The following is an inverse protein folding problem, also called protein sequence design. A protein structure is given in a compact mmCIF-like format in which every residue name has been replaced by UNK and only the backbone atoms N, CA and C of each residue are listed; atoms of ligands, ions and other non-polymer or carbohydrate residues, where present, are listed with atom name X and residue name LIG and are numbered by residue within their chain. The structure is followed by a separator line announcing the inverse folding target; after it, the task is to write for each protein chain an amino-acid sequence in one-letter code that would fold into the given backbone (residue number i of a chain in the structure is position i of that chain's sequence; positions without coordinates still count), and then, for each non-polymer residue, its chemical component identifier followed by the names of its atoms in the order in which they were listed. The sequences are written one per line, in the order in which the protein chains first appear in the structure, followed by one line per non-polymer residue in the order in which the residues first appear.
data_IF_551795259865
#
_entry.id   IF_551795259865
#
_cell.length_a   1.000
_cell.length_b   1.000
_cell.length_c   1.000
_cell.angle_alpha   90.00
_cell.angle_beta   90.00
_cell.angle_gamma   90.00
#
_symmetry.space_group_name_H-M   'P 1'
#
loop_
_entity.id
_entity.type
_entity.pdbx_description
1 polymer ?
#
# COMPACT_ATOMS: atom_id res chain seq x y z
N UNK A 1 42.91 19.08 -31.30
CA UNK A 1 41.17 19.42 -31.27
C UNK A 1 40.39 18.54 -31.52
N UNK A 2 40.33 19.10 -29.83
CA UNK A 2 38.48 18.40 -29.64
C UNK A 2 37.49 19.06 -29.65
N UNK A 3 36.57 18.36 -30.32
CA UNK A 3 35.52 18.68 -30.91
C UNK A 3 34.80 18.80 -29.65
N UNK A 4 33.93 20.26 -28.83
CA UNK A 4 32.94 20.20 -27.81
C UNK A 4 31.62 20.07 -28.92
N UNK A 5 30.79 18.47 -28.56
CA UNK A 5 29.79 18.59 -29.05
C UNK A 5 28.59 19.65 -28.38
N UNK A 6 27.94 20.19 -28.75
CA UNK A 6 27.41 20.82 -28.10
C UNK A 6 25.42 20.10 -27.33
N UNK A 7 25.67 19.94 -26.55
CA UNK A 7 24.18 19.53 -25.55
C UNK A 7 22.94 20.18 -26.20
N UNK A 8 22.37 19.97 -27.20
CA UNK A 8 20.73 20.57 -27.68
C UNK A 8 20.08 20.35 -26.54
N UNK A 9 18.98 21.66 -26.00
CA UNK A 9 18.16 21.15 -25.06
C UNK A 9 17.07 20.44 -25.59
N UNK A 10 16.47 19.92 -24.49
CA UNK A 10 15.22 18.95 -24.93
C UNK A 10 13.97 20.07 -24.82
N UNK A 11 13.61 19.50 -25.86
CA UNK A 11 11.84 20.71 -26.06
C UNK A 11 10.74 20.34 -25.28
N UNK A 12 10.02 21.32 -24.82
CA UNK A 12 8.91 21.11 -24.86
C UNK A 12 8.15 20.37 -22.86
N UNK A 13 7.88 21.61 -22.42
CA UNK A 13 6.69 20.91 -21.57
C UNK A 13 5.92 20.81 -22.30
N UNK A 14 5.17 19.57 -21.88
CA UNK A 14 4.09 18.81 -22.62
C UNK A 14 2.68 19.59 -22.22
N UNK A 15 2.40 20.52 -22.60
CA UNK A 15 0.29 20.95 -22.18
C UNK A 15 0.07 19.50 -22.55
N UNK A 16 -0.47 18.92 -21.60
CA UNK A 16 -1.78 18.29 -22.21
C UNK A 16 -2.72 18.76 -22.27
N UNK A 17 -3.65 18.26 -23.37
CA UNK A 17 -4.63 18.93 -23.91
C UNK A 17 -5.81 18.82 -22.83
N UNK A 18 -6.61 19.60 -22.00
CA UNK A 18 -7.64 19.43 -21.61
C UNK A 18 -8.25 18.30 -21.28
N UNK A 19 -7.98 17.33 -20.72
CA UNK A 19 -8.16 16.10 -19.35
C UNK A 19 -7.88 17.01 -18.31
N UNK A 20 -8.86 17.48 -16.91
CA UNK A 20 -8.45 17.38 -16.00
C UNK A 20 -7.99 16.01 -14.89
N UNK A 21 -6.79 16.33 -14.87
CA UNK A 21 -6.61 15.26 -13.62
C UNK A 21 -7.17 15.17 -12.72
N UNK A 22 -7.57 14.14 -12.56
CA UNK A 22 -8.92 13.58 -12.08
C UNK A 22 -8.20 13.08 -10.38
N UNK A 23 -8.29 14.21 -9.63
CA UNK A 23 -7.25 14.20 -8.39
C UNK A 23 -8.98 12.92 -7.50
N UNK A 24 -7.35 11.76 -7.40
CA UNK A 24 -8.37 10.87 -6.38
C UNK A 24 -8.51 11.44 -4.64
N UNK A 25 -9.45 11.15 -3.94
CA UNK A 25 -8.94 10.99 -2.76
C UNK A 25 -9.58 9.01 -1.97
N UNK A 26 -8.88 8.12 -1.54
CA UNK A 26 -9.00 6.79 -1.40
C UNK A 26 -8.55 6.15 0.08
N UNK A 27 -8.93 4.76 0.05
CA UNK A 27 -8.40 4.50 1.56
C UNK A 27 -8.25 3.12 0.74
N UNK A 28 -7.35 2.47 1.67
CA UNK A 28 -7.36 0.78 1.25
C UNK A 28 -8.08 0.36 2.10
N UNK A 29 -8.50 -1.01 1.42
CA UNK A 29 -9.14 -1.89 1.94
C UNK A 29 -8.37 -3.27 2.80
N UNK A 30 -7.40 -2.73 3.62
CA UNK A 30 -5.99 -3.92 3.83
C UNK A 30 -6.88 -4.71 4.85
N UNK A 31 -6.25 -6.03 4.89
CA UNK A 31 -6.22 -7.01 5.65
C UNK A 31 -8.07 -7.81 5.56
N UNK A 32 -8.21 -7.25 4.26
CA UNK A 32 -9.80 -8.37 3.29
C UNK A 32 -9.35 -9.22 2.95
N UNK A 33 -8.66 -9.41 2.12
CA UNK A 33 -8.38 -10.36 0.87
C UNK A 33 -7.29 -10.75 1.15
N UNK A 34 -6.19 -9.96 1.70
CA UNK A 34 -4.84 -10.20 1.99
C UNK A 34 -5.22 -10.08 3.14
N UNK A 35 -4.20 -11.10 4.22
CA UNK A 35 -4.38 -10.69 5.41
C UNK A 35 -2.61 -10.06 6.21
N UNK A 36 -2.96 -9.95 7.27
CA UNK A 36 -1.65 -9.00 7.65
C UNK A 36 -2.29 -9.32 9.86
N UNK A 37 -1.55 -9.67 10.03
CA UNK A 37 -1.55 -10.45 11.48
C UNK A 37 -1.63 -9.29 12.53
N UNK A 38 -1.19 -8.44 12.14
CA UNK A 38 -0.89 -6.88 13.22
C UNK A 38 -2.71 -6.40 13.02
N UNK A 39 -3.48 -6.67 12.24
CA UNK A 39 -4.51 -5.71 12.06
C UNK A 39 -5.41 -7.13 12.21
N UNK A 40 -5.29 -8.19 12.52
CA UNK A 40 -6.64 -9.50 12.64
C UNK A 40 -5.55 -10.36 13.65
N UNK A 41 -4.96 -10.20 14.46
CA UNK A 41 -4.37 -11.32 15.35
C UNK A 41 -5.30 -12.44 15.30
N UNK A 42 -6.20 -11.76 15.75
CA UNK A 42 -7.31 -13.34 16.13
C UNK A 42 -7.73 -14.40 14.80
N UNK A 43 -7.47 -13.74 13.56
CA UNK A 43 -7.31 -15.14 12.62
C UNK A 43 -6.52 -16.00 12.94
N UNK A 44 -5.60 -15.37 13.43
CA UNK A 44 -4.40 -16.74 13.62
C UNK A 44 -4.24 -17.25 15.13
N UNK A 45 -4.80 -17.16 15.79
CA UNK A 45 -5.30 -18.08 17.17
C UNK A 45 -4.70 -19.49 16.77
N UNK A 46 -4.58 -20.05 18.33
CA UNK A 46 -4.24 -21.63 17.79
C UNK A 46 -3.05 -21.72 16.77
N UNK A 47 -2.23 -20.84 15.88
CA UNK A 47 -1.10 -21.19 15.24
C UNK A 47 0.32 -20.09 15.74
N UNK A 48 1.05 -20.69 15.46
CA UNK A 48 2.50 -20.03 15.13
C UNK A 48 2.65 -19.08 14.13
N UNK A 49 1.17 -19.17 12.74
CA UNK A 49 1.97 -18.31 11.87
C UNK A 49 2.18 -16.52 11.54
N UNK A 50 2.79 -16.10 11.06
CA UNK A 50 3.50 -14.69 11.09
C UNK A 50 2.66 -14.11 9.73
N UNK A 51 2.19 -14.82 8.99
CA UNK A 51 1.63 -14.56 7.74
C UNK A 51 0.63 -15.30 7.48
N UNK A 52 -0.01 -15.39 5.87
CA UNK A 52 -1.06 -15.76 5.54
C UNK A 52 -0.65 -17.07 4.56
N UNK A 53 0.75 -17.58 4.73
CA UNK A 53 1.50 -18.42 4.12
C UNK A 53 1.59 -19.83 4.38
N UNK A 54 1.47 -19.73 5.90
CA UNK A 54 1.72 -20.19 6.54
C UNK A 54 0.49 -20.70 7.73
N UNK A 55 -0.73 -19.90 7.27
CA UNK A 55 -1.60 -20.51 8.47
C UNK A 55 -2.89 -21.39 7.66
N UNK A 56 -2.68 -21.91 6.34
CA UNK A 56 -3.70 -23.06 5.78
C UNK A 56 -2.73 -24.30 6.27
N UNK A 57 -1.72 -24.33 6.70
CA UNK A 57 -0.76 -25.51 7.16
C UNK A 57 -0.97 -25.78 8.45
N UNK A 58 -1.15 -24.86 9.42
CA UNK A 58 -0.94 -24.52 11.09
C UNK A 58 -2.56 -25.32 11.60
N UNK A 59 -3.30 -24.63 10.50
CA UNK A 59 -4.76 -25.40 10.72
C UNK A 59 -5.66 -26.40 9.67
N UNK A 60 -6.25 -27.12 11.17
CA UNK A 60 -7.12 -27.48 10.10
C UNK A 60 -8.15 -27.31 8.96
N UNK A 61 -8.31 -27.76 8.23
CA UNK A 61 -8.70 -27.01 6.27
C UNK A 61 -9.74 -26.77 6.66
N UNK A 62 -10.88 -27.05 7.51
CA UNK A 62 -11.80 -26.77 7.18
C UNK A 62 -12.24 -25.58 8.96
N UNK A 63 -10.97 -25.68 9.31
CA UNK A 63 -11.27 -24.29 10.69
C UNK A 63 -10.67 -23.48 9.80
N UNK A 64 -9.46 -23.37 8.86
CA UNK A 64 -9.08 -22.23 8.16
C UNK A 64 -9.83 -21.93 7.53
N UNK A 65 -10.88 -22.59 6.37
CA UNK A 65 -12.18 -22.08 5.22
C UNK A 65 -13.08 -21.61 5.99
N UNK A 66 -13.24 -21.99 7.11
CA UNK A 66 -13.91 -21.39 8.03
C UNK A 66 -14.06 -19.88 8.43
N UNK A 67 -12.60 -19.78 8.88
CA UNK A 67 -11.95 -18.41 9.24
C UNK A 67 -12.14 -17.45 8.23
N UNK A 68 -11.32 -18.05 7.04
CA UNK A 68 -11.38 -16.89 6.08
C UNK A 68 -12.78 -16.79 5.38
N UNK A 69 -13.45 -17.79 5.12
CA UNK A 69 -14.87 -17.12 4.86
C UNK A 69 -16.19 -16.14 5.76
N UNK A 70 -15.68 -16.38 7.07
CA UNK A 70 -16.28 -15.50 8.19
C UNK A 70 -15.42 -14.29 7.99
N UNK A 71 -14.18 -14.24 8.31
CA UNK A 71 -13.75 -12.68 8.02
C UNK A 71 -13.90 -11.72 6.76
N UNK A 72 -14.02 -12.65 5.39
CA UNK A 72 -14.44 -11.88 4.74
C UNK A 72 -15.63 -11.54 4.12
N UNK A 73 -16.74 -12.27 4.96
CA UNK A 73 -17.95 -11.84 4.52
C UNK A 73 -18.03 -10.99 5.52
N UNK A 74 -17.72 -10.55 7.19
CA UNK A 74 -17.94 -9.61 7.76
C UNK A 74 -16.88 -8.60 8.29
N UNK A 75 -15.70 -8.72 7.41
CA UNK A 75 -14.87 -7.60 7.83
C UNK A 75 -15.19 -6.35 7.28
N UNK A 76 -15.51 -6.46 5.83
CA UNK A 76 -16.01 -5.47 4.94
C UNK A 76 -17.45 -5.78 4.40
N UNK A 77 -18.28 -4.75 4.16
CA UNK A 77 -19.49 -5.23 3.83
C UNK A 77 -20.27 -3.91 2.76
N UNK A 78 -21.40 -3.93 2.63
CA UNK A 78 -22.10 -2.97 2.32
C UNK A 78 -22.10 -1.86 2.71
N UNK A 79 -22.36 -1.55 3.88
CA UNK A 79 -22.66 -0.96 5.02
C UNK A 79 -21.32 -0.21 5.18
N UNK A 80 -19.69 -0.51 4.99
CA UNK A 80 -18.30 0.11 5.05
C UNK A 80 -17.98 1.21 3.64
N UNK A 81 -18.44 0.48 2.37
CA UNK A 81 -18.67 1.49 1.13
C UNK A 81 -19.72 2.76 1.33
N UNK A 82 -20.85 2.46 1.99
CA UNK A 82 -21.70 3.86 2.60
C UNK A 82 -21.04 4.55 3.52
N UNK A 83 -20.47 4.16 4.03
CA UNK A 83 -19.51 4.94 5.27
C UNK A 83 -18.34 5.74 4.45
N UNK A 84 -17.52 4.74 3.75
CA UNK A 84 -16.58 5.60 3.10
C UNK A 84 -16.65 6.62 2.15
N UNK A 85 -18.40 6.48 1.25
CA UNK A 85 -18.46 7.48 0.38
C UNK A 85 -18.76 8.68 1.70
N UNK A 86 -19.55 8.81 2.44
CA UNK A 86 -20.10 9.65 3.91
C UNK A 86 -18.35 10.36 4.27
N UNK A 87 -17.37 9.66 4.28
CA UNK A 87 -16.19 10.33 4.48
C UNK A 87 -15.62 11.06 3.37
N UNK A 88 -16.52 11.23 2.12
CA UNK A 88 -15.67 12.02 0.90
C UNK A 88 -15.10 11.23 0.33
N UNK A 89 -14.90 9.99 0.40
CA UNK A 89 -13.50 9.25 -0.71
C UNK A 89 -14.29 9.16 -1.91
N UNK A 90 -13.52 9.16 -2.74
CA UNK A 90 -13.72 8.52 -4.39
C UNK A 90 -13.72 7.64 -4.43
N UNK A 91 -12.73 6.86 -4.29
CA UNK A 91 -12.22 5.30 -4.85
C UNK A 91 -11.55 4.71 -3.04
N UNK A 92 -11.55 3.26 -3.41
CA UNK A 92 -10.67 2.24 -2.72
C UNK A 92 -9.72 1.37 -3.30
N UNK A 93 -9.01 1.43 -2.55
CA UNK A 93 -7.41 0.50 -3.14
C UNK A 93 -7.91 -0.77 -2.52
N UNK A 94 -8.29 -1.74 -3.29
CA UNK A 94 -8.30 -3.29 -2.46
C UNK A 94 -7.17 -4.23 -2.89
N UNK A 95 -6.69 -4.53 -1.97
CA UNK A 95 -5.15 -5.14 -1.78
C UNK A 95 -5.90 -6.32 -2.42
N UNK A 96 -5.33 -7.67 -3.31
CA UNK A 96 -5.99 -8.80 -3.99
C UNK A 96 -4.64 -9.45 -3.54
N UNK A 97 -4.59 -10.70 -3.25
CA UNK A 97 -3.53 -12.32 -3.30
C UNK A 97 -3.23 -12.80 -4.95
N UNK A 98 -2.36 -12.64 -5.12
CA UNK A 98 -1.79 -13.84 -6.41
C UNK A 98 -2.77 -14.96 -6.47
N UNK A 99 -3.06 -15.60 -5.44
CA UNK A 99 -4.35 -16.51 -5.49
C UNK A 99 -5.94 -16.29 -5.64
N UNK A 100 -6.19 -15.22 -6.08
CA UNK A 100 -7.31 -14.36 -5.88
C UNK A 100 -8.23 -15.29 -6.33
N UNK A 101 -7.98 -16.01 -7.29
CA UNK A 101 -8.82 -17.27 -8.84
C UNK A 101 -9.02 -18.52 -7.92
N UNK A 102 -8.71 -18.32 -6.47
CA UNK A 102 -8.32 -19.64 -6.02
C UNK A 102 -7.27 -21.29 -7.09
N UNK A 103 -6.98 -20.79 -7.54
CA UNK A 103 -6.08 -21.74 -8.37
C UNK A 103 -4.60 -21.75 -7.99
N UNK A 104 -4.26 -21.80 -6.74
CA UNK A 104 -3.07 -22.27 -5.91
C UNK A 104 -3.29 -22.95 -4.41
N UNK A 105 -4.14 -23.87 -4.22
CA UNK A 105 -4.50 -24.48 -3.09
C UNK A 105 -3.19 -24.73 -2.06
N UNK A 106 -3.18 -24.52 -0.89
CA UNK A 106 -4.01 -24.48 -0.31
C UNK A 106 -4.89 -23.31 -0.23
N UNK A 107 -4.48 -21.90 -0.76
CA UNK A 107 -5.36 -20.94 -0.73
C UNK A 107 -6.81 -20.90 -1.32
N UNK A 108 -7.87 -20.02 -0.62
CA UNK A 108 -8.79 -20.40 -1.13
C UNK A 108 -8.86 -18.49 -1.73
N UNK A 109 -8.93 -19.35 -3.34
CA UNK A 109 -10.13 -17.42 -3.81
C UNK A 109 -10.55 -16.82 -3.09
N UNK A 110 -11.22 -15.49 -4.00
CA UNK A 110 -11.36 -14.25 -3.45
C UNK A 110 -12.12 -13.28 -4.15
N UNK A 111 -12.16 -14.03 -5.71
CA UNK A 111 -13.05 -13.17 -6.65
C UNK A 111 -14.21 -12.95 -6.84
N UNK A 112 -14.86 -14.06 -5.78
CA UNK A 112 -16.51 -13.14 -5.55
C UNK A 112 -16.21 -12.07 -4.63
N UNK A 113 -16.34 -12.15 -3.67
CA UNK A 113 -16.06 -10.65 -2.89
C UNK A 113 -15.34 -9.11 -3.30
N UNK A 114 -14.47 -9.38 -4.17
CA UNK A 114 -14.34 -8.50 -5.50
C UNK A 114 -15.26 -8.46 -6.09
N UNK A 115 -16.13 -9.21 -6.45
CA UNK A 115 -17.45 -8.65 -7.57
C UNK A 115 -18.50 -8.00 -6.69
N UNK A 116 -18.59 -8.49 -5.22
CA UNK A 116 -19.22 -7.58 -4.42
C UNK A 116 -18.75 -6.31 -4.27
N UNK A 117 -17.84 -6.12 -4.19
CA UNK A 117 -17.02 -4.87 -4.13
C UNK A 117 -17.10 -3.96 -5.25
N UNK A 118 -17.03 -4.51 -6.22
CA UNK A 118 -17.45 -3.67 -7.22
C UNK A 118 -18.74 -3.52 -7.34
N UNK A 119 -19.65 -4.49 -7.00
CA UNK A 119 -21.41 -3.82 -6.99
C UNK A 119 -21.39 -2.87 -6.18
N UNK A 120 -20.84 -2.73 -4.86
CA UNK A 120 -21.07 -1.87 -3.89
C UNK A 120 -20.40 -0.64 -4.10
N UNK A 121 -18.91 -0.38 -5.09
CA UNK A 121 -18.37 1.04 -5.69
C UNK A 121 -19.44 1.19 -6.21
N UNK A 122 -20.03 0.80 -7.51
CA UNK A 122 -20.64 1.34 -8.16
C UNK A 122 -21.95 1.80 -8.41
N UNK A 123 -22.29 1.28 -6.98
CA UNK A 123 -24.40 1.53 -6.38
C UNK A 123 -23.71 2.88 -5.48
N UNK A 124 -22.73 3.00 -5.13
CA UNK A 124 -22.40 3.97 -4.22
C UNK A 124 -21.49 4.79 -4.92
N UNK A 125 -21.43 4.83 -6.06
CA UNK A 125 -20.69 5.93 -7.01
C UNK A 125 -18.72 6.35 -6.65
N UNK A 126 -18.66 5.31 -6.00
CA UNK A 126 -16.76 4.99 -5.89
C UNK A 126 -16.17 4.24 -6.93
N UNK A 127 -15.28 4.54 -7.01
CA UNK A 127 -13.80 3.85 -7.86
C UNK A 127 -13.41 2.56 -6.96
N UNK A 128 -12.51 1.36 -7.77
CA UNK A 128 -11.97 0.31 -7.42
C UNK A 128 -10.26 0.62 -8.12
N UNK A 129 -9.28 1.05 -7.24
CA UNK A 129 -8.42 0.46 -7.70
C UNK A 129 -7.64 -0.88 -7.28
N UNK A 130 -7.61 -1.84 -8.01
CA UNK A 130 -7.33 -3.40 -7.97
C UNK A 130 -5.61 -3.11 -7.52
N UNK A 131 -5.21 -3.48 -6.59
CA UNK A 131 -3.83 -4.04 -6.21
C UNK A 131 -3.61 -5.25 -5.98
N UNK A 132 -2.45 -6.11 -7.16
CA UNK A 132 -1.82 -7.15 -6.85
C UNK A 132 -0.66 -6.87 -5.75
N UNK A 133 -1.46 -7.45 -4.68
CA UNK A 133 -0.56 -7.28 -3.21
C UNK A 133 0.24 -7.71 -2.90
N UNK A 134 0.04 -9.89 -3.61
CA UNK A 134 1.20 -10.54 -2.97
C UNK A 134 1.57 -11.03 -4.27
N UNK A 135 3.11 -11.16 -4.18
CA UNK A 135 3.41 -12.39 -5.44
C UNK A 135 3.74 -14.18 -4.72
N UNK A 136 3.51 -14.70 -5.30
CA UNK A 136 4.20 -16.04 -4.97
C UNK A 136 5.92 -15.90 -4.91
N UNK A 137 5.90 -16.71 -3.24
CA UNK A 137 7.72 -16.52 -2.70
C UNK A 137 7.51 -14.89 -2.32
N UNK A 138 6.95 -14.29 -2.67
CA UNK A 138 6.86 -12.66 -1.78
C UNK A 138 7.75 -11.52 -3.08
N UNK A 139 7.52 -10.65 -3.04
CA UNK A 139 8.44 -9.73 -3.51
C UNK A 139 9.18 -8.72 -3.00
N UNK A 140 8.77 -8.79 -1.24
CA UNK A 140 9.51 -7.67 -0.62
C UNK A 140 9.64 -8.80 0.86
N UNK A 141 9.72 -9.69 0.79
CA UNK A 141 9.72 -10.60 1.84
C UNK A 141 9.22 -9.77 3.45
N UNK A 142 7.93 -8.70 3.53
CA UNK A 142 7.43 -8.23 4.35
C UNK A 142 6.32 -9.36 4.82
N UNK A 143 5.97 -9.28 6.13
CA UNK A 143 4.76 -9.95 6.33
C UNK A 143 3.70 -9.65 5.37
N UNK A 144 3.17 -7.98 4.71
CA UNK A 144 2.16 -7.91 3.56
C UNK A 144 2.58 -8.48 2.44
N UNK A 145 3.49 -8.96 1.83
CA UNK A 145 3.88 -9.84 0.89
C UNK A 145 3.43 -11.19 0.78
N UNK A 146 2.99 -11.53 1.83
CA UNK A 146 2.49 -12.79 1.77
C UNK A 146 3.09 -14.05 2.79
N UNK A 147 4.10 -14.06 2.66
CA UNK A 147 5.48 -15.02 3.05
C UNK A 147 6.79 -13.62 3.90
N UNK A 148 6.79 -13.92 4.94
CA UNK A 148 7.77 -13.08 5.78
C UNK A 148 9.14 -13.66 5.55
N UNK A 149 10.08 -12.97 5.49
CA UNK A 149 11.48 -13.40 5.44
C UNK A 149 11.90 -14.21 3.93
N UNK A 150 10.73 -13.99 3.18
CA UNK A 150 11.18 -14.73 1.59
C UNK A 150 11.28 -13.75 0.63
N UNK A 151 11.85 -13.79 -0.13
CA UNK A 151 11.92 -12.84 -1.52
C UNK A 151 12.48 -13.23 -2.52
N UNK A 152 11.67 -14.35 -3.24
CA UNK A 152 12.13 -15.16 -4.25
C UNK A 152 11.43 -15.07 -5.63
N UNK A 153 10.32 -14.54 -5.67
CA UNK A 153 9.47 -14.11 -6.87
C UNK A 153 10.01 -14.18 -8.22
N UNK A 154 10.93 -12.46 -8.21
CA UNK A 154 12.02 -12.72 -9.17
C UNK A 154 12.47 -13.71 -10.07
N UNK A 155 13.15 -14.26 -9.20
CA UNK A 155 13.78 -15.53 -9.67
C UNK A 155 13.42 -16.91 -10.08
N UNK A 156 11.91 -17.06 -9.93
CA UNK A 156 11.47 -18.32 -10.44
C UNK A 156 10.54 -17.83 -11.57
N UNK A 157 10.62 -17.80 -12.61
CA UNK A 157 10.45 -17.07 -13.95
C UNK A 157 9.17 -18.05 -14.36
N UNK A 158 8.63 -19.28 -13.76
CA UNK A 158 7.06 -19.89 -13.89
C UNK A 158 6.13 -19.07 -12.84
N UNK A 159 6.40 -18.55 -11.70
CA UNK A 159 6.61 -17.71 -10.82
C UNK A 159 5.50 -16.52 -11.49
N UNK A 160 6.64 -15.61 -11.82
CA UNK A 160 6.67 -14.41 -13.12
C UNK A 160 5.66 -14.35 -14.26
N UNK A 161 5.50 -16.00 -14.59
CA UNK A 161 4.59 -15.82 -15.64
C UNK A 161 3.56 -15.83 -15.24
N UNK A 162 3.06 -16.75 -13.86
CA UNK A 162 1.65 -17.31 -13.78
C UNK A 162 0.91 -15.88 -12.98
N UNK A 163 2.12 -14.67 -12.10
CA UNK A 163 1.73 -13.56 -11.84
C UNK A 163 1.40 -12.34 -13.14
N UNK A 164 2.09 -12.54 -13.90
CA UNK A 164 1.37 -12.00 -15.76
C UNK A 164 -0.05 -12.49 -15.52
N UNK A 165 -0.34 -13.95 -15.67
CA UNK A 165 -1.16 -14.38 -15.91
C UNK A 165 -2.44 -13.85 -14.94
N UNK A 166 -2.41 -13.91 -13.75
CA UNK A 166 -3.20 -13.56 -12.67
C UNK A 166 -3.70 -11.55 -13.35
N UNK A 167 -2.70 -10.89 -13.26
CA UNK A 167 -3.17 -9.63 -14.01
C UNK A 167 -3.60 -9.72 -15.21
N UNK A 168 -3.35 -10.49 -16.16
CA UNK A 168 -3.80 -10.24 -17.23
C UNK A 168 -6.02 -10.93 -17.09
N UNK A 169 -5.91 -11.83 -16.08
CA UNK A 169 -7.48 -11.75 -16.10
C UNK A 169 -8.23 -11.18 -15.05
N UNK A 170 -7.36 -10.26 -14.42
CA UNK A 170 -8.11 -9.54 -13.58
C UNK A 170 -8.57 -8.40 -14.62
N UNK A 171 -7.53 -7.88 -15.49
CA UNK A 171 -8.06 -6.76 -16.42
C UNK A 171 -8.90 -7.35 -17.59
N UNK A 172 -8.82 -8.50 -18.01
CA UNK A 172 -10.27 -8.89 -18.65
C UNK A 172 -11.45 -9.14 -17.84
N UNK A 173 -11.40 -9.52 -16.30
CA UNK A 173 -12.91 -9.71 -15.65
C UNK A 173 -13.48 -8.03 -15.44
N UNK A 174 -12.68 -7.32 -15.44
CA UNK A 174 -12.72 -5.27 -14.74
C UNK A 174 -12.23 -4.50 -15.53
N UNK A 175 -11.37 -4.67 -16.36
CA UNK A 175 -11.10 -3.49 -17.17
C UNK A 175 -11.98 -2.75 -17.97
N UNK A 176 -12.89 -3.13 -18.28
CA UNK A 176 -14.73 -3.05 -18.69
C UNK A 176 -15.69 -2.27 -17.62
N UNK A 177 -15.47 -2.38 -16.70
CA UNK A 177 -16.21 -1.64 -15.27
C UNK A 177 -16.18 -0.60 -15.30
N UNK A 178 -17.29 0.26 -15.37
CA UNK A 178 -17.68 1.48 -14.72
C UNK A 178 -16.89 1.95 -13.32
N UNK A 179 -17.12 0.64 -12.58
CA UNK A 179 -16.62 0.95 -10.87
C UNK A 179 -14.63 1.09 -11.06
N UNK A 180 -14.46 0.42 -12.42
CA UNK A 180 -12.77 0.44 -12.25
C UNK A 180 -12.09 1.72 -12.11
N UNK A 181 -11.13 2.21 -11.19
CA UNK A 181 -10.56 3.04 -11.93
C UNK A 181 -8.80 2.59 -11.58
N UNK A 182 -8.24 1.58 -11.89
CA UNK A 182 -7.12 1.15 -12.42
C UNK A 182 -6.12 -0.17 -12.06
N UNK A 183 -6.03 -0.77 -12.43
CA UNK A 183 -5.38 -2.17 -11.84
C UNK A 183 -3.52 -1.57 -11.34
N UNK A 184 -3.18 -1.82 -10.44
CA UNK A 184 -1.68 -1.75 -9.55
C UNK A 184 -1.44 -3.47 -10.24
N UNK A 185 0.23 -2.88 -10.88
CA UNK A 185 1.05 -4.46 -11.46
C UNK A 185 1.32 -5.16 -10.09
N UNK A 186 1.87 -4.28 -8.97
CA UNK A 186 2.39 -5.26 -7.87
C UNK A 186 2.08 -3.79 -6.82
N UNK A 187 2.33 -4.11 -5.73
CA UNK A 187 2.56 -3.78 -4.20
C UNK A 187 3.72 -3.98 -4.14
N UNK A 188 4.51 -2.98 -3.56
CA UNK A 188 6.04 -2.32 -3.08
C UNK A 188 7.02 -3.88 -3.39
N UNK A 189 7.05 -4.09 -4.39
CA UNK A 189 8.74 -4.61 -5.13
C UNK A 189 9.84 -3.69 -4.27
N UNK A 190 10.81 -4.78 -3.36
CA UNK A 190 11.91 -3.84 -3.06
C UNK A 190 12.91 -4.33 -3.45
N UNK A 191 13.89 -3.07 -3.78
CA UNK A 191 15.24 -2.84 -4.12
C UNK A 191 16.02 -2.81 -3.32
N UNK A 192 17.63 -3.28 -3.51
CA UNK A 192 18.78 -3.72 -2.76
C UNK A 192 18.59 -2.74 -1.52
N UNK A 193 18.42 -1.27 -2.00
CA UNK A 193 18.78 -0.25 -1.06
C UNK A 193 18.04 -0.22 0.00
N UNK A 194 16.99 -0.36 -0.15
CA UNK A 194 15.66 -0.35 0.81
C UNK A 194 15.84 -1.37 1.48
N UNK A 195 16.01 -2.58 0.83
CA UNK A 195 16.22 -3.94 1.82
C UNK A 195 17.14 -3.62 2.71
N UNK A 196 18.09 -3.05 2.41
CA UNK A 196 19.22 -3.07 3.54
C UNK A 196 18.76 -2.11 4.83
N UNK A 197 18.35 -0.70 4.09
CA UNK A 197 17.68 0.23 5.07
C UNK A 197 16.57 -0.12 6.20
N UNK A 198 15.87 -1.04 5.47
CA UNK A 198 14.55 -2.00 6.21
C UNK A 198 15.17 -2.90 7.13
N UNK A 199 16.40 -3.52 6.95
CA UNK A 199 17.11 -4.38 7.49
C UNK A 199 15.83 -5.78 7.80
N UNK A 200 15.38 -6.00 6.23
CA UNK A 200 14.15 -7.05 6.43
C UNK A 200 14.32 -8.28 6.84
N UNK A 201 15.57 -8.93 6.30
CA UNK A 201 16.06 -10.37 7.48
C UNK A 201 15.93 -10.06 8.71
N UNK A 202 16.38 -8.83 9.11
CA UNK A 202 16.19 -8.69 10.99
C UNK A 202 14.96 -8.77 11.39
N UNK A 203 13.93 -8.01 10.85
CA UNK A 203 12.57 -7.18 10.91
C UNK A 203 11.09 -8.72 10.24
N UNK A 204 11.92 -9.29 9.51
CA UNK A 204 10.80 -10.23 9.40
C UNK A 204 11.35 -11.26 8.85
N UNK A 205 11.71 -11.96 10.15
CA UNK A 205 12.70 -13.49 10.43
C UNK A 205 11.56 -14.67 9.31
N UNK A 206 12.03 -15.34 9.03
CA UNK A 206 11.71 -16.54 7.97
C UNK A 206 11.45 -17.44 8.69
N UNK A 207 9.94 -17.52 8.83
CA UNK A 207 9.48 -19.02 9.75
C UNK A 207 10.03 -20.10 9.14
N UNK A 208 10.39 -20.43 7.89
CA UNK A 208 11.09 -21.57 7.90
C UNK A 208 12.56 -21.28 6.93
N UNK A 209 13.87 -21.27 7.19
CA UNK A 209 15.10 -21.08 7.18
C UNK A 209 15.42 -22.01 5.60
N UNK A 210 14.76 -23.50 5.07
CA UNK A 210 15.49 -23.47 4.12
C UNK A 210 14.29 -22.97 3.22
N UNK A 211 13.46 -22.62 3.10
CA UNK A 211 12.33 -21.48 2.27
C UNK A 211 13.24 -20.98 1.78
N UNK A 212 13.96 -20.02 3.03
CA UNK A 212 14.71 -18.55 2.81
C UNK A 212 15.57 -18.59 1.96
N UNK A 213 16.37 -19.93 1.79
CA UNK A 213 17.54 -19.81 1.23
C UNK A 213 17.32 -19.41 0.01
N UNK A 214 18.45 -18.07 -0.71
CA UNK A 214 18.92 -17.75 -2.08
C UNK A 214 17.40 -16.12 -1.87
N UNK A 215 16.75 -15.74 -0.66
CA UNK A 215 16.35 -14.77 -0.45
C UNK A 215 17.56 -13.21 -0.95
N UNK A 216 16.66 -12.74 -1.83
CA UNK A 216 17.27 -11.02 -2.44
C UNK A 216 16.34 -10.91 -2.62
N UNK A 217 16.80 -8.94 -2.94
CA UNK A 217 15.87 -8.39 -3.48
C UNK A 217 15.67 -8.08 -5.05
N UNK A 218 14.63 -7.27 -5.70
CA UNK A 218 14.87 -7.80 -6.65
C UNK A 218 15.73 -6.24 -7.32
N UNK A 219 16.08 -6.23 -8.67
CA UNK A 219 16.87 -5.28 -9.87
C UNK A 219 15.62 -4.73 -10.17
N UNK A 220 16.30 -3.24 -10.25
CA UNK A 220 15.53 -2.09 -10.92
C UNK A 220 14.87 -3.04 -12.77
N UNK A 221 16.42 -3.36 -13.31
CA UNK A 221 15.81 -4.01 -14.26
C UNK A 221 14.86 -4.71 -14.60
N UNK A 222 14.79 -5.69 -13.74
CA UNK A 222 13.95 -6.87 -13.56
C UNK A 222 12.54 -5.85 -13.54
N UNK A 223 12.48 -5.48 -12.64
CA UNK A 223 10.98 -4.92 -11.84
C UNK A 223 10.38 -3.53 -13.52
N UNK A 224 11.44 -3.18 -14.08
CA UNK A 224 10.88 -2.27 -15.11
C UNK A 224 10.85 -2.96 -16.38
N UNK A 225 11.11 -4.40 -16.67
CA UNK A 225 11.22 -5.36 -17.51
C UNK A 225 9.38 -5.68 -17.18
N UNK A 226 9.18 -6.52 -16.18
CA UNK A 226 7.73 -6.86 -15.53
C UNK A 226 6.63 -6.02 -15.75
N UNK A 227 7.28 -5.06 -15.46
CA UNK A 227 6.35 -3.62 -15.76
C UNK A 227 5.91 -3.31 -17.38
N UNK A 228 6.99 -3.86 -18.14
CA UNK A 228 6.69 -3.37 -19.28
C UNK A 228 5.95 -4.42 -20.14
N UNK A 229 6.01 -5.66 -19.52
CA UNK A 229 5.40 -6.68 -20.05
C UNK A 229 3.89 -6.55 -19.59
N UNK A 230 3.57 -6.66 -18.11
CA UNK A 230 2.51 -6.67 -17.50
C UNK A 230 1.66 -5.63 -18.27
N UNK A 231 2.23 -4.07 -18.46
CA UNK A 231 1.45 -3.19 -19.58
C UNK A 231 0.71 -3.67 -20.38
N UNK A 232 1.57 -4.34 -21.19
CA UNK A 232 1.22 -4.70 -22.69
C UNK A 232 -0.03 -5.97 -22.78
N UNK A 233 0.03 -6.61 -21.42
CA UNK A 233 -1.05 -7.85 -21.25
C UNK A 233 -2.19 -6.65 -20.62
N UNK A 234 -2.33 -6.00 -19.50
CA UNK A 234 -3.58 -5.29 -19.11
C UNK A 234 -3.60 -4.12 -20.01
N UNK A 235 -3.01 -3.44 -20.45
CA UNK A 235 -3.80 -2.33 -21.31
C UNK A 235 -4.76 -2.37 -22.56
N UNK A 236 -4.96 -4.06 -23.24
CA UNK A 236 -5.31 -4.14 -24.31
C UNK A 236 -6.86 -4.55 -24.15
N UNK A 237 -7.13 -4.85 -22.43
CA UNK A 237 -8.53 -5.31 -21.99
C UNK A 237 -9.15 -4.22 -21.22
N UNK A 238 -8.33 -2.82 -21.13
CA UNK A 238 -8.83 -1.71 -20.36
C UNK A 238 -10.27 -0.93 -21.41
N UNK A 239 -10.84 0.25 -20.50
CA UNK A 239 -11.60 0.73 -21.21
C UNK A 239 -10.08 2.29 -21.35
N UNK A 240 -10.30 2.72 -22.13
CA UNK A 240 -9.72 4.12 -22.57
C UNK A 240 -9.83 5.14 -21.27
N UNK A 241 -10.58 4.99 -20.28
CA UNK A 241 -10.82 5.85 -19.32
C UNK A 241 -10.00 5.42 -17.84
N UNK A 242 -9.33 3.94 -18.06
CA UNK A 242 -8.33 3.44 -16.94
C UNK A 242 -7.18 3.45 -17.04
N UNK A 243 -6.69 2.97 -16.10
CA UNK A 243 -5.17 3.35 -14.88
C UNK A 243 -4.49 1.86 -15.26
N UNK A 244 -2.89 1.78 -15.16
CA UNK A 244 -2.24 1.18 -15.16
C UNK A 244 -2.08 1.98 -13.87
N UNK A 245 -1.52 1.57 -12.94
CA UNK A 245 -0.44 1.74 -11.65
C UNK A 245 0.69 0.96 -11.48
N UNK A 246 1.82 1.37 -10.99
CA UNK A 246 2.97 1.10 -10.98
C UNK A 246 3.55 1.31 -9.63
N UNK A 247 3.83 0.94 -9.18
CA UNK A 247 4.54 1.27 -7.94
C UNK A 247 6.47 1.49 -7.66
N UNK A 248 6.70 2.51 -7.25
CA UNK A 248 8.03 3.08 -7.30
C UNK A 248 8.92 2.31 -6.68
N UNK A 249 8.62 1.18 -6.44
CA UNK A 249 9.95 0.55 -5.60
C UNK A 249 10.51 1.04 -4.61
N UNK A 250 9.87 2.04 -3.68
CA UNK A 250 11.06 2.92 -3.03
C UNK A 250 11.90 4.21 -3.01
N UNK A 251 11.69 4.15 -4.67
CA UNK A 251 12.64 4.92 -5.56
C UNK A 251 12.39 5.99 -6.42
N UNK A 252 11.23 6.68 -5.91
CA UNK A 252 10.50 7.55 -6.66
C UNK A 252 10.92 8.00 -7.83
N UNK A 253 12.10 9.09 -7.91
CA UNK A 253 12.94 9.79 -8.46
C UNK A 253 13.39 8.93 -9.54
N UNK A 254 13.67 7.63 -9.80
CA UNK A 254 14.14 6.91 -10.40
C UNK A 254 13.63 6.56 -11.94
N UNK A 255 12.18 6.97 -11.47
CA UNK A 255 11.24 6.34 -13.12
C UNK A 255 11.22 7.42 -13.99
N UNK A 256 11.91 8.48 -14.00
CA UNK A 256 11.39 9.94 -14.83
C UNK A 256 11.90 9.67 -16.25
N UNK A 257 12.59 8.58 -16.57
CA UNK A 257 12.85 8.14 -17.81
C UNK A 257 12.21 6.90 -18.39
N UNK A 258 11.31 6.12 -17.44
CA UNK A 258 10.64 5.09 -17.95
C UNK A 258 9.05 5.32 -18.65
N UNK A 259 8.93 4.79 -18.97
CA UNK A 259 7.09 4.55 -20.04
C UNK A 259 6.95 6.21 -20.36
N UNK A 260 8.23 6.76 -21.10
CA UNK A 260 7.99 8.05 -22.20
C UNK A 260 7.41 7.77 -23.90
N UNK A 261 7.53 7.05 -23.57
CA UNK A 261 6.68 6.28 -25.03
C UNK A 261 5.05 6.64 -25.70
N UNK A 262 4.75 7.67 -26.36
CA UNK A 262 3.52 7.79 -26.85
C UNK A 262 2.39 6.59 -26.65
N UNK A 263 2.98 5.27 -26.66
CA UNK A 263 2.34 4.18 -26.42
C UNK A 263 1.92 3.83 -25.21
N UNK A 264 2.31 4.04 -24.24
CA UNK A 264 2.12 3.95 -22.64
C UNK A 264 1.05 5.04 -22.56
N UNK A 265 -0.30 4.82 -22.38
CA UNK A 265 -1.19 5.82 -21.79
C UNK A 265 -1.70 5.37 -20.11
N UNK A 266 -2.32 6.68 -20.23
CA UNK A 266 -2.40 6.27 -18.22
C UNK A 266 -2.14 5.53 -17.31
N UNK A 267 -0.65 5.51 -17.37
CA UNK A 267 0.16 5.24 -16.26
C UNK A 267 0.66 5.96 -15.26
N UNK A 268 0.44 5.88 -14.20
CA UNK A 268 0.22 6.20 -12.65
C UNK A 268 1.65 5.74 -11.93
N UNK A 269 1.96 6.56 -11.12
CA UNK A 269 3.00 6.12 -10.71
C UNK A 269 2.43 6.48 -8.88
N UNK A 270 2.46 5.15 -8.17
CA UNK A 270 2.38 4.88 -6.60
C UNK A 270 3.55 5.29 -6.34
N UNK A 271 3.20 5.58 -5.23
CA UNK A 271 4.37 6.19 -3.67
C UNK A 271 4.16 5.69 -2.52
N UNK A 272 4.65 4.83 -1.58
CA UNK A 272 3.77 4.68 -0.53
C UNK A 272 5.25 5.19 0.67
N UNK A 273 4.30 6.66 0.97
CA UNK A 273 4.98 8.00 2.35
C UNK A 273 5.14 7.54 3.64
N UNK A 274 5.59 7.27 4.54
CA UNK A 274 4.81 6.99 6.00
C UNK A 274 6.10 7.76 6.88
N UNK A 275 5.33 8.41 8.17
CA UNK A 275 6.28 9.25 8.98
C UNK A 275 7.19 8.26 9.64
N UNK A 276 6.70 7.07 9.73
CA UNK A 276 7.41 6.24 10.62
C UNK A 276 9.31 6.21 9.84
N UNK A 277 8.68 5.67 8.38
CA UNK A 277 9.83 5.68 7.50
C UNK A 277 10.84 7.26 7.04
N UNK A 278 10.30 8.19 7.64
CA UNK A 278 10.67 9.39 7.66
C UNK A 278 11.51 9.67 8.93
N UNK A 279 11.00 9.18 10.10
CA UNK A 279 11.48 8.92 11.62
C UNK A 279 13.01 7.98 11.55
N UNK A 280 12.98 7.59 10.49
CA UNK A 280 13.88 6.35 10.44
C UNK A 280 15.25 7.18 9.54
N UNK A 281 14.87 7.84 8.72
CA UNK A 281 15.57 9.10 8.34
C UNK A 281 15.96 10.07 8.81
N UNK A 282 15.57 10.10 10.03
CA UNK A 282 16.32 11.32 10.99
C UNK A 282 15.30 12.63 10.63
N UNK A 283 14.06 12.73 10.65
CA UNK A 283 12.76 13.37 10.82
C UNK A 283 12.64 13.69 12.22
N UNK A 284 12.83 15.29 12.72
CA UNK A 284 12.44 15.63 14.77
C UNK A 284 10.82 14.88 14.71
N UNK A 285 11.37 14.32 15.43
CA UNK A 285 9.89 13.93 16.47
C UNK A 285 9.18 14.80 17.10
N UNK A 286 8.78 16.12 16.50
CA UNK A 286 8.25 17.09 16.83
C UNK A 286 7.28 17.62 15.64
N UNK A 287 6.22 18.25 15.90
CA UNK A 287 5.47 18.45 15.02
C UNK A 287 5.13 19.37 13.85
N UNK A 288 6.42 19.84 14.25
CA UNK A 288 7.29 21.20 13.62
C UNK A 288 7.90 20.32 12.66
N UNK A 289 9.09 19.33 13.17
CA UNK A 289 9.45 18.53 12.44
C UNK A 289 9.05 17.87 11.34
N UNK A 290 7.99 17.18 12.17
CA UNK A 290 7.02 16.10 10.57
C UNK A 290 6.45 17.47 9.32
N UNK A 291 5.81 18.38 10.00
CA UNK A 291 5.40 19.68 9.16
C UNK A 291 6.53 19.61 7.57
N UNK A 292 7.53 20.31 8.67
CA UNK A 292 8.89 20.60 7.70
C UNK A 292 9.27 19.42 7.12
N UNK A 293 9.38 18.26 7.11
CA UNK A 293 10.26 17.09 6.79
C UNK A 293 8.85 16.88 5.19
N UNK A 294 7.75 16.75 5.64
CA UNK A 294 6.82 16.42 4.76
C UNK A 294 6.51 17.48 3.43
N UNK A 295 6.77 18.82 4.02
CA UNK A 295 7.09 19.85 2.82
C UNK A 295 8.17 19.83 2.30
N UNK A 296 9.26 19.54 3.09
CA UNK A 296 10.48 19.38 2.25
C UNK A 296 10.82 18.16 1.30
N UNK A 297 10.51 17.53 1.72
CA UNK A 297 11.03 15.67 1.07
C UNK A 297 9.73 15.40 0.23
N UNK A 298 8.11 14.82 1.02
CA UNK A 298 7.21 14.25 0.61
C UNK A 298 6.64 15.67 -0.64
N UNK A 299 6.35 16.57 -0.33
CA UNK A 299 5.49 17.37 -1.15
C UNK A 299 6.41 18.09 -2.48
N UNK A 300 7.65 18.00 -1.92
CA UNK A 300 8.67 18.56 -3.54
C UNK A 300 8.83 16.79 -4.36
N UNK A 301 8.98 16.19 -3.75
CA UNK A 301 9.27 14.48 -4.42
C UNK A 301 8.17 14.24 -5.51
N UNK A 302 6.70 14.46 -4.77
CA UNK A 302 5.52 14.66 -5.68
C UNK A 302 5.27 15.25 -6.64
N UNK A 303 5.51 16.64 -6.50
CA UNK A 303 5.19 17.62 -7.35
C UNK A 303 6.17 17.73 -8.17
N UNK A 304 7.99 17.30 -7.93
CA UNK A 304 8.67 17.46 -8.93
C UNK A 304 8.22 15.95 -10.38
N UNK A 305 7.92 14.54 -9.63
CA UNK A 305 7.60 13.41 -10.49
C UNK A 305 5.98 13.62 -10.83
N UNK A 306 5.51 14.59 -10.13
CA UNK A 306 4.26 14.60 -11.52
C UNK A 306 4.69 15.43 -12.60
N UNK A 307 5.54 16.04 -13.16
CA UNK A 307 6.12 16.31 -14.13
C UNK A 307 6.09 15.54 -15.36
N UNK A 308 6.55 14.63 -14.59
CA UNK A 308 6.78 13.15 -15.53
C UNK A 308 5.53 11.99 -15.70
N UNK A 309 5.10 11.66 -14.46
CA UNK A 309 3.72 10.57 -14.05
C UNK A 309 2.72 11.27 -13.46
N UNK A 310 1.44 11.28 -13.42
CA UNK A 310 0.46 11.38 -12.75
C UNK A 310 1.09 10.22 -11.22
N UNK A 311 0.69 11.22 -10.21
CA UNK A 311 1.26 10.20 -9.37
C UNK A 311 0.59 10.45 -8.17
N UNK A 312 0.01 9.45 -7.62
CA UNK A 312 -0.72 9.08 -6.19
C UNK A 312 0.55 8.87 -4.86
N UNK A 313 -0.21 8.97 -3.86
CA UNK A 313 0.36 8.03 -2.89
C UNK A 313 -0.90 7.23 -2.27
N UNK A 314 -0.42 5.98 -2.66
CA UNK A 314 -1.18 4.75 -2.64
C UNK A 314 -1.20 4.19 -1.36
N UNK A 315 -0.36 4.76 -0.32
CA UNK A 315 -0.60 4.23 1.33
C UNK A 315 0.13 5.67 2.29
N UNK A 316 -0.41 5.75 3.42
CA UNK A 316 0.17 6.83 4.17
C UNK A 316 -1.15 6.53 5.42
N UNK A 317 -0.57 7.13 6.65
CA UNK A 317 -1.43 7.21 7.40
C UNK A 317 -0.84 8.19 8.21
N UNK A 318 -1.58 7.96 9.62
CA UNK A 318 -1.28 9.48 10.93
C UNK A 318 -0.40 8.98 11.86
N UNK A 319 -0.20 7.56 11.47
CA UNK A 319 1.17 7.35 12.30
C UNK A 319 2.35 8.24 12.87
N UNK A 320 3.03 8.37 14.22
CA UNK A 320 3.71 9.05 14.25
C UNK A 320 4.25 8.96 15.51
N UNK A 321 5.60 8.55 16.35
CA UNK A 321 6.15 8.31 17.21
C UNK A 321 5.93 9.23 18.58
N UNK A 322 5.54 10.60 18.40
CA UNK A 322 5.53 11.39 19.24
C UNK A 322 3.99 11.62 19.72
N UNK A 323 2.91 11.25 18.90
CA UNK A 323 1.86 10.94 19.64
C UNK A 323 1.04 9.58 20.20
N UNK A 324 2.26 8.73 19.61
CA UNK A 324 1.80 7.15 20.02
C UNK A 324 3.36 7.37 21.28
N UNK A 325 4.34 7.63 21.59
CA UNK A 325 5.37 7.26 22.59
C UNK A 325 4.81 7.50 23.30
N UNK A 326 3.76 8.44 23.58
CA UNK A 326 3.56 8.77 25.50
C UNK A 326 2.30 7.96 25.80
N UNK A 327 1.71 6.58 24.83
CA UNK A 327 0.64 6.05 25.45
C UNK A 327 1.32 4.69 25.97
N UNK A 328 2.49 4.14 25.39
CA UNK A 328 2.59 3.41 26.30
C UNK A 328 3.57 3.34 27.58
N UNK A 329 2.19 2.93 28.02
CA UNK A 329 2.95 2.46 30.06
C UNK A 329 3.94 1.86 29.92
N UNK A 330 5.75 1.71 29.41
CA UNK A 330 6.36 1.10 29.48
C UNK A 330 6.03 -0.33 28.52
N UNK A 331 5.50 -0.04 27.34
CA UNK A 331 5.70 -0.71 25.85
C UNK A 331 6.88 -0.20 25.18
N UNK A 332 7.81 -1.25 24.54
CA UNK A 332 8.70 -0.78 23.52
C UNK A 332 7.71 -0.36 21.88
N UNK A 333 8.15 1.06 21.51
CA UNK A 333 7.86 1.27 20.29
C UNK A 333 8.37 0.74 19.48
N UNK A 334 8.32 -0.21 18.48
CA UNK A 334 8.72 -1.50 17.73
C UNK A 334 9.81 -1.00 16.61
N UNK A 335 9.91 0.71 16.84
CA UNK A 335 10.56 0.55 15.63
C UNK A 335 11.72 1.72 16.39
N UNK A 336 12.38 1.91 17.42
CA UNK A 336 13.16 2.81 17.25
C UNK A 336 14.25 1.66 18.91
N UNK A 337 13.65 0.91 19.59
CA UNK A 337 14.52 0.05 20.36
C UNK A 337 14.76 0.83 21.76
N UNK A 338 14.00 1.64 22.32
CA UNK A 338 14.00 2.84 23.17
C UNK A 338 13.45 2.34 24.23
N UNK A 339 13.35 1.87 25.45
CA UNK A 339 12.89 1.41 26.74
C UNK A 339 12.45 2.82 26.88
N UNK A 340 11.32 2.62 27.62
CA UNK A 340 10.66 3.90 28.56
C UNK A 340 10.84 5.07 28.83
N UNK A 341 10.10 6.02 28.08
CA UNK A 341 9.73 7.60 28.58
C UNK A 341 8.34 6.92 29.31
N UNK A 342 8.36 7.35 30.66
CA UNK A 342 6.91 7.02 31.65
C UNK A 342 7.05 9.01 31.66
N UNK A 343 6.13 9.08 30.32
CA UNK A 343 5.63 10.79 30.50
C UNK A 343 4.07 10.33 30.95
N UNK A 344 3.32 11.22 31.44
CA UNK A 344 2.00 11.25 31.35
C UNK A 344 1.37 11.27 30.22
N UNK A 345 0.25 10.32 30.23
CA UNK A 345 -0.48 9.80 28.94
C UNK A 345 -0.80 10.94 28.48
N UNK A 346 -0.23 11.55 27.08
CA UNK A 346 -0.73 12.57 26.07
C UNK A 346 -2.40 12.50 26.33
N UNK A 347 -2.80 13.45 26.44
CA UNK A 347 -4.76 14.05 26.06
C UNK A 347 -5.03 13.85 24.79
N UNK A 348 -6.60 13.38 24.83
CA UNK A 348 -7.01 13.27 23.48
C UNK A 348 -6.88 14.47 22.59
N UNK A 349 -6.89 15.77 23.49
CA UNK A 349 -7.01 16.74 22.93
C UNK A 349 -5.39 17.39 21.87
N UNK A 350 -4.36 16.51 23.01
CA UNK A 350 -3.10 17.00 22.21
C UNK A 350 -2.83 15.98 21.15
N UNK A 351 -3.36 14.85 21.39
CA UNK A 351 -3.31 13.75 19.91
C UNK A 351 -3.79 14.49 18.73
N UNK A 352 -5.23 15.25 19.17
CA UNK A 352 -5.96 15.64 17.95
C UNK A 352 -5.09 16.89 17.56
N UNK A 353 -4.12 17.50 18.01
CA UNK A 353 -3.61 18.84 17.46
C UNK A 353 -2.87 18.17 16.64
N UNK A 354 -1.97 17.42 17.55
CA UNK A 354 -0.79 16.72 16.62
C UNK A 354 -1.50 15.98 15.02
N UNK A 355 -2.23 14.99 15.64
CA UNK A 355 -2.71 14.18 13.79
C UNK A 355 -3.22 15.14 13.34
N UNK A 356 -3.91 16.09 13.68
CA UNK A 356 -4.38 17.48 12.51
C UNK A 356 -3.50 18.30 12.03
N UNK A 357 -2.49 18.28 12.78
CA UNK A 357 -1.63 19.13 11.55
C UNK A 357 -0.84 18.25 10.81
N UNK A 358 -0.02 17.29 11.13
CA UNK A 358 0.28 16.16 9.93
C UNK A 358 -0.79 15.34 9.26
N UNK A 359 -2.05 15.44 9.34
CA UNK A 359 -2.57 15.15 8.45
C UNK A 359 -2.95 16.46 6.95
N UNK A 360 -3.05 17.71 8.15
CA UNK A 360 -3.02 18.97 6.89
C UNK A 360 -1.76 18.94 6.31
N UNK A 361 -0.59 18.66 7.02
CA UNK A 361 0.46 18.87 6.03
C UNK A 361 0.70 17.29 5.16
N UNK A 362 0.32 15.99 5.24
CA UNK A 362 0.35 15.13 4.38
C UNK A 362 -0.61 15.43 3.14
N UNK A 363 -1.94 16.10 3.36
CA UNK A 363 -3.45 16.20 2.49
C UNK A 363 -2.21 17.21 1.69
N UNK A 364 -1.89 18.26 2.25
CA UNK A 364 -1.41 19.79 1.20
C UNK A 364 -0.50 19.15 0.44
N UNK A 365 0.63 17.54 0.45
CA UNK A 365 1.27 17.23 0.09
C UNK A 365 0.98 16.40 -0.94
N UNK A 366 0.08 15.70 -1.03
CA UNK A 366 -0.79 14.97 -1.29
C UNK A 366 -1.78 15.40 -2.81
N UNK A 367 -1.81 16.72 -2.15
CA UNK A 367 -2.52 17.98 -3.44
C UNK A 367 -1.96 18.48 -4.62
N UNK A 368 0.22 17.91 -4.30
CA UNK A 368 0.92 18.47 -5.40
C UNK A 368 1.19 17.40 -5.91
N UNK A 369 0.12 16.04 -5.96
CA UNK A 369 -0.38 15.24 -7.29
C UNK A 369 -1.24 14.72 -7.62
N UNK A 370 -1.89 13.91 -7.99
CA UNK A 370 -2.94 12.87 -8.81
C UNK A 370 -3.57 12.22 -7.65
N UNK A 371 -3.83 12.29 -6.25
CA UNK A 371 -4.51 12.02 -5.41
C UNK A 371 -3.83 10.73 -4.25
N UNK A 372 -4.45 10.37 -3.17
CA UNK A 372 -4.11 9.50 -2.36
C UNK A 372 -5.07 8.51 -2.02
N UNK A 373 -4.59 7.05 -0.96
CA UNK A 373 -5.25 6.15 -0.44
C UNK A 373 -4.26 5.71 1.07
N UNK A 374 -5.41 6.34 1.66
CA UNK A 374 -4.86 6.77 3.21
C UNK A 374 -5.06 4.77 3.74
N UNK A 375 -3.81 4.10 4.51
CA UNK A 375 -3.43 3.10 5.12
C UNK A 375 -4.14 3.02 6.80
N UNK A 376 -5.48 2.18 6.44
CA UNK A 376 -6.34 2.15 5.91
C UNK A 376 -7.70 1.81 6.26
N UNK A 377 -8.48 1.40 5.97
CA UNK A 377 -10.07 1.83 6.43
C UNK A 377 -10.57 1.50 7.67
N UNK A 378 -10.23 0.36 8.49
CA UNK A 378 -10.33 -0.33 9.45
C UNK A 378 -9.30 -1.25 10.06
N UNK A 379 -9.46 -1.66 11.27
CA UNK A 379 -8.59 -2.54 12.24
C UNK A 379 -9.48 -3.68 12.61
N UNK A 380 -8.83 -4.35 13.04
CA UNK A 380 -9.97 -5.49 14.16
C UNK A 380 -9.04 -5.54 15.51
N UNK A 381 -7.92 -5.08 15.56
CA UNK A 381 -7.09 -4.72 16.77
C UNK A 381 -7.94 -3.93 18.09
N UNK A 382 -7.85 -4.44 18.82
CA UNK A 382 -8.25 -3.64 20.32
C UNK A 382 -7.18 -3.04 20.37
N UNK A 383 -7.26 -1.78 20.70
CA UNK A 383 -5.80 -0.63 21.36
C UNK A 383 -5.67 -1.00 22.35
N UNK A 384 -7.05 -1.07 23.38
CA UNK A 384 -7.12 -0.90 24.66
C UNK A 384 -6.35 -2.40 24.90
N UNK A 385 -6.58 -3.57 24.71
CA UNK A 385 -6.23 -4.19 25.35
C UNK A 385 -5.07 -5.85 24.43
N UNK A 386 -4.76 -4.89 23.54
CA UNK A 386 -3.46 -5.93 22.65
C UNK A 386 -2.04 -5.70 23.34
N UNK A 387 -1.97 -6.38 23.91
CA UNK A 387 -0.35 -6.37 24.65
C UNK A 387 1.05 -5.15 24.46
N UNK A 388 0.57 -4.56 24.85
CA UNK A 388 1.90 -3.64 24.18
C UNK A 388 1.55 -2.70 23.60
N UNK A 389 0.95 -2.78 22.07
CA UNK A 389 1.13 -2.41 21.41
C UNK A 389 -0.34 -0.67 21.40
N UNK A 390 0.22 0.18 21.55
CA UNK A 390 -0.94 1.36 21.63
C UNK A 390 -0.95 2.44 20.08
N UNK A 391 -1.80 2.84 19.75
CA UNK A 391 -1.18 3.67 18.78
C UNK A 391 -1.94 3.16 17.45
N UNK A 392 -2.43 2.12 17.56
CA UNK A 392 -3.01 1.36 16.11
C UNK A 392 -4.03 2.55 15.72
N UNK A 393 -4.63 2.95 16.71
CA UNK A 393 -5.73 3.78 15.90
C UNK A 393 -5.52 4.78 14.96
N UNK A 394 -4.31 5.15 14.64
CA UNK A 394 -3.61 6.11 13.76
C UNK A 394 -3.60 5.55 12.26
N UNK A 395 -3.74 4.18 12.29
CA UNK A 395 -3.97 3.49 10.95
C UNK A 395 -5.37 2.88 10.33
N UNK A 396 -5.95 3.11 11.59
CA UNK A 396 -7.70 3.38 11.42
C UNK A 396 -8.36 4.47 10.89
N UNK A 397 -8.90 4.70 9.58
CA UNK A 397 -9.27 6.24 9.20
C UNK A 397 -10.82 6.10 9.33
N UNK A 398 -11.13 5.13 9.90
CA UNK A 398 -12.83 5.19 10.56
C UNK A 398 -12.60 5.83 11.72
N UNK A 399 -11.63 5.28 12.79
CA UNK A 399 -11.46 5.61 14.22
C UNK A 399 -11.09 7.51 13.82
N UNK A 400 -9.35 7.83 12.81
CA UNK A 400 -9.35 8.82 12.82
C UNK A 400 -10.19 9.93 12.47
N UNK A 401 -11.40 9.76 11.75
CA UNK A 401 -12.33 10.68 11.45
C UNK A 401 -13.01 10.78 13.47
N UNK A 402 -13.52 9.58 13.57
CA UNK A 402 -14.27 9.75 14.68
C UNK A 402 -13.67 10.35 15.81
N UNK A 403 -12.60 10.06 15.87
CA UNK A 403 -11.93 11.21 17.31
C UNK A 403 -11.47 12.51 16.43
N UNK A 404 -11.91 13.18 15.30
CA UNK A 404 -11.71 14.28 14.81
C UNK A 404 -10.42 14.74 14.26
N UNK A 405 -9.22 13.45 14.52
CA UNK A 405 -7.94 13.13 13.95
C UNK A 405 -7.95 13.55 12.25
N UNK A 406 -8.89 12.61 12.00
CA UNK A 406 -8.53 13.21 10.41
C UNK A 406 -9.61 14.23 9.68
N UNK A 407 -8.89 15.36 9.03
CA UNK A 407 -9.68 16.77 8.52
C UNK A 407 -10.88 16.24 7.93
N UNK A 408 -11.81 15.78 7.63
CA UNK A 408 -12.77 15.80 6.63
C UNK A 408 -12.58 17.19 5.73
N UNK A 409 -12.74 17.05 4.31
CA UNK A 409 -13.21 18.34 4.03
C UNK A 409 -14.76 18.45 3.09
N UNK A 410 -15.00 20.01 3.74
CA UNK A 410 -16.92 20.06 3.37
C UNK A 410 -17.09 20.23 1.83
#
# INVERSE_FOLDING_TARGET
MISTAKHEGYPGKFKKKGKETMYVKGVNLGNWLVLEKWMSPSLFDGTTAEDEYYLPTQLPKEVYEARIKIHRSEYITERDFTRIKAMGMDAVRIPVPYFIFGDRPPFIGCVEELDKAFAWAERYGLKVLIDLHTAPDSQNGFDNGGISGVCKWSQEPEEVEFELTVLERLAQRYGKRDGLWGIEILNEPILEEMWEQMKVTERYPAADPEKAKGTKPNTMEFIRGFYLEAYDRIQKHLAEDKYVVIHDAFCLKAWKDFMREEKYKNVVLDTHMYLMVAEMCGCEQTVEGYVNYIQEHFAKDVEEMQAYFPVICGEWCLFNSLAVGQDTQGGQTVLNGKEGMSQEAMTMEEKKRIYNAVAKAQLDAWKKGSGYFYWSYKLLTDTVNTQGWVGWDSWDLGRCVDFGWFPLED
#
